data_IF_143727681341
#
_entry.id   IF_143727681341
#
_cell.length_a   1.000
_cell.length_b   1.000
_cell.length_c   1.000
_cell.angle_alpha   90.00
_cell.angle_beta   90.00
_cell.angle_gamma   90.00
#
_symmetry.space_group_name_H-M   'P 1'
#
loop_
_entity.id
_entity.type
_entity.pdbx_description
1 polymer ?
#
# COMPACT_ATOMS: atom_id res chain seq x y z
N UNK A 1 -13.41 16.87 -17.98
CA UNK A 1 -11.56 16.28 -18.54
C UNK A 1 -11.76 15.35 -17.99
N UNK A 2 -11.59 14.12 -18.47
CA UNK A 2 -11.01 12.64 -18.54
C UNK A 2 -9.47 13.03 -17.90
N UNK A 3 -9.34 13.06 -16.67
CA UNK A 3 -7.42 12.66 -16.10
C UNK A 3 -7.86 11.51 -16.32
N UNK A 4 -6.68 10.31 -16.81
CA UNK A 4 -6.58 9.18 -16.88
C UNK A 4 -7.36 7.73 -16.16
N UNK A 5 -7.67 6.82 -16.60
CA UNK A 5 -7.83 5.72 -15.67
C UNK A 5 -6.83 5.54 -14.41
N UNK A 6 -6.89 5.79 -13.64
CA UNK A 6 -5.70 5.86 -12.65
C UNK A 6 -6.52 4.09 -11.30
N UNK A 7 -6.23 3.66 -11.01
CA UNK A 7 -6.19 2.94 -10.30
C UNK A 7 -4.76 2.82 -8.85
N UNK A 8 -5.41 3.09 -7.93
CA UNK A 8 -4.83 3.27 -6.43
C UNK A 8 -4.71 1.20 -6.00
N UNK A 9 -3.17 1.67 -5.35
CA UNK A 9 -2.60 0.01 -5.44
C UNK A 9 -3.74 -0.60 -4.66
N UNK A 10 -4.23 0.16 -2.97
CA UNK A 10 -5.37 -0.61 -2.09
C UNK A 10 -6.15 0.86 -2.10
N UNK A 11 -7.28 0.53 -2.13
CA UNK A 11 -8.74 1.40 -1.19
C UNK A 11 -9.46 -0.01 -0.11
N UNK A 12 -9.01 1.18 1.08
CA UNK A 12 -9.89 0.65 1.95
C UNK A 12 -11.05 1.04 3.18
N UNK A 13 -12.23 -0.14 2.69
CA UNK A 13 -13.65 0.78 2.95
C UNK A 13 -13.69 2.38 2.29
N UNK A 14 -13.43 2.09 1.53
CA UNK A 14 -13.66 3.60 0.43
C UNK A 14 -13.06 4.81 1.04
N UNK A 15 -12.67 4.65 2.40
CA UNK A 15 -11.91 5.57 2.83
C UNK A 15 -10.85 6.11 2.88
N UNK A 16 -10.09 4.88 2.81
CA UNK A 16 -8.38 5.10 3.14
C UNK A 16 -7.50 4.50 1.59
N UNK A 17 -6.97 5.92 1.24
CA UNK A 17 -5.83 5.11 -0.21
C UNK A 17 -4.40 4.89 0.27
N UNK A 18 -4.10 4.24 -0.50
CA UNK A 18 -2.61 3.40 0.17
C UNK A 18 -2.26 3.48 -1.58
N UNK A 19 -0.85 4.50 -1.73
CA UNK A 19 -0.23 4.09 -2.49
C UNK A 19 1.54 3.59 -2.15
N UNK A 20 1.96 2.57 -3.33
CA UNK A 20 3.11 2.21 -2.90
C UNK A 20 3.90 2.60 -4.37
N UNK A 21 5.00 3.03 -3.46
CA UNK A 21 6.60 3.41 -4.82
C UNK A 21 7.61 3.04 -4.23
N UNK A 22 8.41 2.83 -4.92
CA UNK A 22 9.65 2.10 -5.32
C UNK A 22 10.61 3.46 -5.27
N UNK A 23 11.26 3.95 -4.61
CA UNK A 23 11.95 5.23 -4.96
C UNK A 23 12.90 6.04 -3.81
N UNK A 24 14.19 6.12 -4.02
CA UNK A 24 15.49 6.92 -2.94
C UNK A 24 14.60 7.83 -1.71
N UNK A 25 13.56 8.72 -2.59
CA UNK A 25 12.69 9.20 -1.54
C UNK A 25 11.49 9.49 -1.96
N UNK A 26 10.52 9.94 -1.30
CA UNK A 26 9.00 10.29 -1.69
C UNK A 26 9.68 11.49 -1.99
N UNK A 27 8.74 12.29 -3.12
CA UNK A 27 8.95 13.43 -3.31
C UNK A 27 7.45 14.28 -3.56
N UNK A 28 7.09 15.85 -3.26
CA UNK A 28 5.64 16.42 -3.72
C UNK A 28 5.15 16.13 -4.72
N UNK A 29 5.78 15.57 -5.67
CA UNK A 29 5.32 14.47 -7.12
C UNK A 29 4.14 13.64 -6.74
N UNK A 30 4.66 12.92 -6.00
CA UNK A 30 3.90 11.60 -5.29
C UNK A 30 2.97 12.18 -4.40
N UNK A 31 3.04 13.44 -3.48
CA UNK A 31 2.33 14.09 -2.54
C UNK A 31 0.86 14.49 -3.40
N UNK A 32 1.12 15.13 -4.48
CA UNK A 32 0.23 16.11 -5.14
C UNK A 32 -0.97 14.52 -5.89
N UNK A 33 0.27 13.58 -6.26
CA UNK A 33 -0.67 12.97 -7.19
C UNK A 33 -2.05 11.98 -6.06
N UNK A 34 -1.62 11.57 -4.78
CA UNK A 34 -2.04 11.13 -3.87
C UNK A 34 -3.69 12.22 -3.31
N UNK A 35 -3.18 13.82 -3.84
CA UNK A 35 -4.03 14.52 -2.79
C UNK A 35 -4.87 14.54 -4.28
N UNK A 36 -4.64 14.45 -5.27
CA UNK A 36 -5.69 14.60 -6.13
C UNK A 36 -6.40 13.23 -6.18
N UNK A 37 -5.90 12.29 -6.01
CA UNK A 37 -6.86 11.03 -5.74
C UNK A 37 -8.04 11.53 -4.71
N UNK A 38 -7.39 11.95 -3.47
CA UNK A 38 -8.25 12.18 -2.29
C UNK A 38 -9.19 13.00 -2.96
N UNK A 39 -8.83 14.16 -3.53
CA UNK A 39 -10.29 14.96 -4.16
C UNK A 39 -10.92 14.29 -5.12
N UNK A 40 -10.73 13.31 -5.57
CA UNK A 40 -11.50 13.18 -7.13
C UNK A 40 -12.39 11.65 -6.45
N UNK A 41 -12.35 11.40 -5.20
CA UNK A 41 -12.25 9.79 -5.12
C UNK A 41 -13.35 10.57 -3.41
N UNK A 42 -13.75 11.98 -3.20
CA UNK A 42 -14.01 12.73 -1.70
C UNK A 42 -13.61 11.41 -0.53
N UNK A 43 -12.47 10.98 -0.39
CA UNK A 43 -11.82 10.58 0.34
C UNK A 43 -10.66 11.56 1.17
N UNK A 44 -10.24 11.37 2.58
CA UNK A 44 -9.95 12.07 3.48
C UNK A 44 -8.43 12.00 3.55
N UNK A 45 -8.50 10.53 3.88
CA UNK A 45 -7.20 9.66 4.23
C UNK A 45 -6.34 9.12 3.05
N UNK A 46 -5.04 9.51 2.76
CA UNK A 46 -3.77 8.68 2.05
C UNK A 46 -2.81 8.57 2.73
N UNK A 47 -2.03 7.08 2.33
CA UNK A 47 -0.88 6.86 2.64
C UNK A 47 0.02 6.85 1.76
N UNK A 48 0.92 7.30 1.48
CA UNK A 48 2.28 7.29 0.95
C UNK A 48 3.54 5.84 1.64
N UNK A 49 3.50 4.92 1.05
CA UNK A 49 4.75 3.92 1.50
C UNK A 49 5.51 3.37 0.50
N UNK A 50 6.52 3.98 0.90
CA UNK A 50 8.13 3.85 -0.14
C UNK A 50 9.02 2.53 0.51
N UNK A 51 8.92 1.90 -0.41
CA UNK A 51 9.99 0.83 -0.44
C UNK A 51 11.13 0.72 -0.40
N UNK A 52 11.92 1.90 -0.72
CA UNK A 52 13.01 2.15 -1.07
C UNK A 52 13.73 2.03 -2.24
N UNK A 53 15.09 1.74 -2.35
CA UNK A 53 16.02 1.28 -3.25
C UNK A 53 16.00 -0.76 -3.02
N UNK A 54 15.68 -0.75 -1.64
CA UNK A 54 15.86 -2.37 -0.93
C UNK A 54 14.90 -2.63 -0.23
N UNK A 55 13.69 -2.95 -0.41
CA UNK A 55 12.10 -3.05 -0.16
C UNK A 55 12.35 -4.02 0.40
N UNK A 56 12.02 -4.22 2.10
CA UNK A 56 12.34 -5.40 2.91
C UNK A 56 10.77 -5.84 3.15
N UNK A 57 10.48 -7.27 3.05
CA UNK A 57 9.56 -7.72 2.85
C UNK A 57 9.41 -8.98 3.78
N UNK A 58 8.21 -9.48 4.56
CA UNK A 58 8.32 -10.74 5.42
C UNK A 58 6.95 -11.67 4.82
N UNK A 59 7.17 -12.64 4.48
CA UNK A 59 5.73 -13.51 4.30
C UNK A 59 5.59 -14.43 5.35
N UNK A 60 4.41 -13.96 6.29
CA UNK A 60 3.72 -14.39 7.29
C UNK A 60 2.61 -15.68 6.82
N UNK A 61 2.89 -16.71 7.07
CA UNK A 61 1.90 -17.52 6.79
C UNK A 61 1.11 -18.19 7.96
N UNK A 62 0.04 -18.20 8.39
CA UNK A 62 -0.72 -18.50 9.52
C UNK A 62 -1.37 -20.35 9.25
N UNK A 63 -0.82 -20.98 9.64
CA UNK A 63 -1.88 -22.39 9.06
C UNK A 63 -1.64 -23.01 10.22
N UNK A 64 -2.98 -23.66 10.32
CA UNK A 64 -3.03 -24.63 11.92
C UNK A 64 -2.51 -25.75 11.65
N UNK A 65 -1.77 -26.02 10.63
CA UNK A 65 -0.99 -27.67 10.53
C UNK A 65 0.54 -27.69 10.86
N UNK A 66 1.03 -26.58 11.07
CA UNK A 66 2.34 -25.79 11.72
C UNK A 66 2.34 -27.02 13.20
N UNK A 67 1.01 -26.96 13.76
CA UNK A 67 0.96 -27.66 15.48
C UNK A 67 1.54 -29.03 15.75
N UNK A 68 1.65 -30.42 14.73
CA UNK A 68 1.65 -30.77 15.10
C UNK A 68 3.61 -31.49 14.55
N UNK A 69 4.52 -31.06 14.54
CA UNK A 69 5.79 -30.84 13.99
C UNK A 69 6.24 -30.62 15.23
N UNK A 70 6.00 -29.93 16.21
CA UNK A 70 6.54 -29.45 17.20
C UNK A 70 6.91 -30.39 18.58
N UNK A 71 5.98 -31.62 18.69
CA UNK A 71 5.61 -33.03 19.75
C UNK A 71 6.56 -33.70 19.59
N UNK A 72 7.58 -34.18 18.76
CA UNK A 72 8.47 -35.49 18.68
C UNK A 72 10.21 -34.88 18.72
N UNK A 73 10.54 -34.36 20.18
CA UNK A 73 11.26 -34.90 20.51
C UNK A 73 11.44 -34.83 21.80
#
# INVERSE_FOLDING_TARGET
MRVGQYYADLVIEDKIIIELKATETLCEAHEFQLLNYLKATNMEVGLLFNFGRKPEFKRLVYTKSFKNQRKSV
#
